data_IF_916107261083
#
_entry.id   IF_916107261083
#
_cell.length_a   1.000
_cell.length_b   1.000
_cell.length_c   1.000
_cell.angle_alpha   90.00
_cell.angle_beta   90.00
_cell.angle_gamma   90.00
#
_symmetry.space_group_name_H-M   'P 1'
#
loop_
_entity.id
_entity.type
_entity.pdbx_description
1 polymer ?
#
# COMPACT_ATOMS: atom_id res chain seq x y z
N UNK A 1 26.82 -27.38 24.84
CA UNK A 1 25.97 -27.94 24.11
C UNK A 1 24.22 -27.44 23.67
N UNK A 2 23.77 -26.98 25.12
CA UNK A 2 22.37 -26.22 25.48
C UNK A 2 22.20 -25.20 24.85
N UNK A 3 23.49 -24.18 24.42
CA UNK A 3 23.55 -22.73 24.29
C UNK A 3 23.77 -22.67 22.33
N UNK A 4 24.11 -24.16 21.49
CA UNK A 4 24.34 -24.54 20.29
C UNK A 4 22.57 -25.11 19.89
N UNK A 5 22.46 -25.45 20.46
CA UNK A 5 20.77 -26.08 20.53
C UNK A 5 19.87 -25.35 20.51
N UNK A 6 19.96 -24.68 21.44
CA UNK A 6 18.96 -22.90 21.32
C UNK A 6 19.19 -21.81 20.49
N UNK A 7 20.40 -21.87 19.69
CA UNK A 7 20.63 -20.62 18.43
C UNK A 7 20.39 -21.61 17.28
N UNK A 8 20.55 -22.94 17.06
CA UNK A 8 19.71 -23.67 15.90
C UNK A 8 18.84 -23.58 15.72
N UNK A 9 17.61 -23.24 16.73
CA UNK A 9 16.08 -23.88 17.00
C UNK A 9 15.96 -22.61 16.91
N UNK A 10 16.61 -21.24 17.35
CA UNK A 10 15.66 -19.49 16.94
C UNK A 10 16.59 -19.62 15.55
N UNK A 11 17.86 -20.08 14.70
CA UNK A 11 17.66 -19.54 13.56
C UNK A 11 16.48 -20.20 12.57
N UNK A 12 16.30 -21.74 12.92
CA UNK A 12 15.19 -22.48 12.39
C UNK A 12 13.77 -21.82 12.24
N UNK A 13 13.51 -21.46 13.21
CA UNK A 13 11.81 -20.41 14.16
C UNK A 13 12.25 -18.99 12.93
N UNK A 14 13.60 -18.78 13.19
CA UNK A 14 13.66 -17.27 12.27
C UNK A 14 13.69 -17.46 10.65
N UNK A 15 14.15 -18.70 9.79
CA UNK A 15 13.96 -18.77 8.85
C UNK A 15 12.66 -18.93 8.28
N UNK A 16 11.87 -19.65 9.37
CA UNK A 16 10.35 -20.41 8.89
C UNK A 16 9.21 -18.85 8.95
N UNK A 17 10.03 -17.92 9.78
CA UNK A 17 8.91 -16.72 10.19
C UNK A 17 9.46 -15.56 9.05
N UNK A 18 10.81 -15.77 8.10
CA UNK A 18 11.43 -14.73 7.29
C UNK A 18 10.09 -15.29 5.96
N UNK A 19 10.26 -16.46 5.44
CA UNK A 19 9.77 -17.33 4.61
C UNK A 19 8.23 -17.10 4.39
N UNK A 20 7.14 -17.09 5.84
CA UNK A 20 6.09 -17.08 6.14
C UNK A 20 5.42 -15.82 5.90
N UNK A 21 6.52 -14.82 6.11
CA UNK A 21 6.18 -12.87 5.81
C UNK A 21 5.93 -12.99 3.96
N UNK A 22 7.51 -13.56 4.01
CA UNK A 22 7.24 -13.47 2.12
C UNK A 22 6.47 -14.12 1.52
N UNK A 23 6.10 -15.28 1.88
CA UNK A 23 5.00 -16.17 0.95
C UNK A 23 3.42 -15.12 1.16
N UNK A 24 3.11 -15.11 2.34
CA UNK A 24 1.97 -13.55 2.57
C UNK A 24 2.45 -12.56 1.65
N UNK A 25 3.34 -11.79 1.62
CA UNK A 25 3.47 -10.33 1.00
C UNK A 25 3.72 -10.88 -0.55
N UNK A 26 4.03 -12.27 -0.74
CA UNK A 26 4.21 -12.61 -2.07
C UNK A 26 2.52 -12.97 -2.99
N UNK A 27 1.81 -13.51 -2.48
CA UNK A 27 0.35 -13.76 -1.98
C UNK A 27 -0.11 -12.48 -2.60
N UNK A 28 -0.13 -11.52 -1.42
CA UNK A 28 -0.74 -10.13 -1.13
C UNK A 28 -0.76 -9.57 -2.55
N UNK A 29 0.52 -9.68 -2.90
CA UNK A 29 1.41 -9.04 -4.52
C UNK A 29 0.37 -9.01 -5.45
N UNK A 30 0.32 -10.45 -5.68
CA UNK A 30 -0.58 -11.36 -6.77
C UNK A 30 -1.95 -11.20 -7.10
N UNK A 31 -2.53 -10.86 -5.63
CA UNK A 31 -4.00 -10.30 -5.51
C UNK A 31 -4.24 -9.22 -5.93
N UNK A 32 -3.48 -8.53 -5.50
CA UNK A 32 -3.40 -6.43 -6.21
C UNK A 32 -3.21 -6.82 -7.45
N UNK A 33 -2.48 -7.45 -8.12
CA UNK A 33 -2.35 -7.44 -9.25
C UNK A 33 -3.56 -8.20 -10.12
N UNK A 34 -4.56 -8.88 -9.82
CA UNK A 34 -5.39 -9.67 -10.23
C UNK A 34 -6.80 -8.18 -9.92
N UNK A 35 -6.42 -7.72 -8.50
CA UNK A 35 -7.49 -6.67 -8.97
C UNK A 35 -7.30 -5.38 -9.57
N UNK A 36 -6.00 -5.51 -9.76
CA UNK A 36 -5.87 -4.38 -10.43
C UNK A 36 -6.48 -4.49 -12.03
N UNK A 37 -6.18 -5.81 -12.74
CA UNK A 37 -6.38 -6.02 -13.92
C UNK A 37 -8.10 -6.01 -13.96
N UNK A 38 -9.01 -6.26 -12.89
CA UNK A 38 -10.68 -6.78 -12.83
C UNK A 38 -11.04 -5.15 -12.63
N UNK A 39 -10.18 -3.91 -11.82
CA UNK A 39 -10.85 -2.37 -12.04
C UNK A 39 -10.49 -1.99 -13.06
N UNK A 40 -9.44 -2.39 -13.95
CA UNK A 40 -9.09 -1.63 -15.00
C UNK A 40 -10.09 -2.25 -16.58
N UNK A 41 -10.63 -3.89 -16.39
CA UNK A 41 -10.80 -4.03 -16.91
C UNK A 41 -12.59 -3.22 -17.20
N UNK A 42 -12.96 -3.55 -15.52
CA UNK A 42 -14.35 -2.79 -15.16
C UNK A 42 -14.55 -1.56 -15.83
N UNK A 43 -13.51 -0.39 -15.24
CA UNK A 43 -13.24 1.03 -16.17
C UNK A 43 -13.27 1.23 -17.30
N UNK A 44 -12.73 0.42 -18.23
CA UNK A 44 -12.94 -0.15 -19.61
C UNK A 44 -13.98 0.10 -20.34
N UNK A 45 -15.00 -0.81 -19.34
CA UNK A 45 -16.78 -1.49 -19.81
C UNK A 45 -17.10 -0.10 -19.11
N UNK A 46 -16.98 0.40 -18.55
CA UNK A 46 -17.41 1.99 -18.00
C UNK A 46 -17.39 2.79 -19.12
N UNK A 47 -16.42 2.87 -19.97
CA UNK A 47 -15.60 4.10 -20.33
C UNK A 47 -16.06 3.82 -22.15
N UNK A 48 -16.48 2.35 -22.45
CA UNK A 48 -17.21 2.10 -23.54
C UNK A 48 -18.62 2.31 -23.88
N UNK A 49 -19.13 1.61 -22.24
CA UNK A 49 -21.00 1.98 -21.75
C UNK A 49 -21.00 3.74 -21.84
N UNK A 50 -19.59 4.31 -21.65
CA UNK A 50 -20.24 6.00 -21.42
C UNK A 50 -20.15 6.32 -23.24
N UNK A 51 -19.33 5.90 -24.13
CA UNK A 51 -19.16 6.19 -25.66
C UNK A 51 -20.51 6.00 -25.83
N UNK A 52 -21.42 4.80 -26.01
CA UNK A 52 -22.30 4.32 -26.40
C UNK A 52 -23.84 5.38 -25.58
N UNK A 53 -23.91 5.17 -24.21
CA UNK A 53 -25.43 5.49 -23.54
C UNK A 53 -25.05 6.79 -22.96
N UNK A 54 -23.72 7.76 -23.01
CA UNK A 54 -23.91 9.02 -22.37
C UNK A 54 -23.22 9.03 -21.03
N UNK A 55 -22.63 10.22 -20.45
CA UNK A 55 -21.71 10.23 -19.11
C UNK A 55 -23.10 10.11 -17.81
N UNK A 56 -24.26 9.83 -18.05
CA UNK A 56 -24.84 9.23 -17.07
C UNK A 56 -24.70 7.65 -16.30
N UNK A 57 -24.47 7.13 -17.80
CA UNK A 57 -23.84 5.42 -17.15
C UNK A 57 -22.74 5.58 -16.99
N UNK A 58 -21.55 5.84 -16.96
CA UNK A 58 -20.45 6.41 -16.42
C UNK A 58 -20.89 6.43 -14.67
N UNK A 59 -21.37 7.73 -13.86
CA UNK A 59 -21.65 8.08 -12.73
C UNK A 59 -22.18 6.77 -12.04
N UNK A 60 -23.47 6.43 -12.47
CA UNK A 60 -24.11 5.24 -12.06
C UNK A 60 -23.38 3.99 -12.16
N UNK A 61 -22.38 3.41 -13.06
CA UNK A 61 -21.56 2.38 -12.68
C UNK A 61 -20.07 2.53 -11.69
N UNK A 62 -19.44 3.46 -11.89
CA UNK A 62 -18.85 4.14 -10.82
C UNK A 62 -18.86 3.87 -9.21
N UNK A 63 -20.47 4.74 -9.41
CA UNK A 63 -20.72 4.74 -7.93
C UNK A 63 -21.51 2.91 -7.46
N UNK A 64 -22.18 2.43 -8.35
CA UNK A 64 -22.58 0.78 -7.88
C UNK A 64 -21.51 -0.25 -7.96
N UNK A 65 -20.16 0.19 -8.74
CA UNK A 65 -19.10 -1.30 -8.49
C UNK A 65 -19.05 -1.26 -6.94
N UNK A 66 -18.75 -0.36 -6.04
CA UNK A 66 -18.45 -0.13 -4.41
C UNK A 66 -16.47 -0.26 -4.78
N UNK A 67 -16.48 0.10 -5.55
CA UNK A 67 -14.47 -0.18 -6.20
C UNK A 67 -14.12 0.81 -5.10
N UNK A 68 -14.61 1.91 -5.21
CA UNK A 68 -13.82 3.34 -4.13
C UNK A 68 -13.62 2.52 -3.19
N UNK A 69 -14.85 3.06 -2.28
CA UNK A 69 -14.76 2.13 -1.13
C UNK A 69 -13.94 1.12 -0.82
N UNK A 70 -14.21 -0.01 -1.85
CA UNK A 70 -13.06 -1.37 -1.50
C UNK A 70 -11.77 -0.78 -1.29
N UNK A 71 -11.21 -0.22 -2.53
CA UNK A 71 -10.16 0.77 -2.95
C UNK A 71 -9.54 0.97 -1.72
N UNK A 72 -10.15 2.55 -1.27
CA UNK A 72 -9.95 3.03 -0.38
C UNK A 72 -9.71 2.44 1.17
N UNK A 73 -10.41 1.02 1.55
CA UNK A 73 -10.32 0.38 2.83
C UNK A 73 -9.00 -0.46 2.22
N UNK A 74 -8.35 -1.10 1.24
CA UNK A 74 -7.38 -2.05 0.91
C UNK A 74 -6.57 -0.74 1.15
N UNK A 75 -6.86 0.66 0.40
CA UNK A 75 -5.16 1.37 0.59
C UNK A 75 -4.97 1.76 2.22
N UNK A 76 -5.81 2.10 3.00
CA UNK A 76 -5.67 2.06 5.16
C UNK A 76 -4.97 1.11 5.22
N UNK A 77 -5.47 0.40 5.03
CA UNK A 77 -4.66 -1.46 5.45
C UNK A 77 -3.42 -1.60 4.84
N UNK A 78 -3.06 -1.18 3.96
CA UNK A 78 -1.63 -1.39 3.16
C UNK A 78 -1.09 -0.38 4.01
N UNK A 79 -1.49 1.10 4.39
CA UNK A 79 -0.85 1.96 4.80
C UNK A 79 -0.75 1.36 6.34
N UNK A 80 -1.41 0.89 6.93
CA UNK A 80 -1.37 0.62 8.60
C UNK A 80 -0.22 -0.22 8.48
N UNK A 81 -0.24 -1.62 7.53
CA UNK A 81 0.66 -2.62 7.20
C UNK A 81 2.34 -1.83 6.93
N UNK A 82 2.20 -0.82 6.40
CA UNK A 82 3.72 -0.29 5.94
C UNK A 82 4.08 -0.12 7.05
N UNK A 83 3.07 1.37 8.12
CA UNK A 83 4.14 1.15 8.95
C UNK A 83 4.07 0.76 10.37
N UNK A 84 3.30 -0.58 10.07
CA UNK A 84 4.11 -1.80 11.55
C UNK A 84 5.18 -2.90 10.91
N UNK A 85 5.44 -2.82 9.58
CA UNK A 85 6.45 -2.96 9.04
C UNK A 85 8.12 -2.43 9.66
N UNK A 86 7.90 -0.87 9.34
CA UNK A 86 8.51 0.18 9.61
C UNK A 86 9.16 -0.51 11.08
N UNK A 87 7.97 -0.23 11.92
CA UNK A 87 7.81 -0.07 13.44
C UNK A 87 8.98 -1.47 13.67
N UNK A 88 8.14 -2.67 12.94
CA UNK A 88 8.78 -3.56 13.16
C UNK A 88 10.39 -4.11 12.56
N UNK A 89 10.93 -3.55 12.04
CA UNK A 89 12.33 -3.20 11.71
C UNK A 89 13.06 -2.37 12.57
N UNK A 90 12.50 -1.35 13.36
CA UNK A 90 13.48 -0.42 14.26
C UNK A 90 13.70 -1.53 15.26
N UNK A 91 12.03 -1.76 16.20
CA UNK A 91 12.45 -2.89 17.05
C UNK A 91 13.63 -4.10 17.13
N UNK A 92 13.50 -4.51 15.77
CA UNK A 92 14.50 -5.58 15.20
C UNK A 92 15.89 -5.23 15.56
N UNK A 93 15.95 -3.91 15.19
CA UNK A 93 17.79 -3.10 15.65
C UNK A 93 17.71 -2.89 16.00
N UNK A 94 16.61 -2.16 17.61
CA UNK A 94 17.16 -2.09 19.18
C UNK A 94 17.34 -3.66 19.76
N UNK A 95 16.69 -4.73 19.56
CA UNK A 95 16.68 -6.46 20.08
C UNK A 95 18.60 -6.79 19.50
N UNK A 96 18.73 -6.21 18.04
CA UNK A 96 19.98 -6.25 17.92
C UNK A 96 21.15 -6.06 18.80
N UNK A 97 20.94 -4.77 18.87
CA UNK A 97 21.59 -3.63 20.00
C UNK A 97 21.47 -4.22 21.38
N UNK A 98 20.97 -4.93 21.75
CA UNK A 98 20.59 -5.17 23.46
C UNK A 98 21.06 -6.71 23.68
N UNK A 99 21.01 -7.57 22.06
CA UNK A 99 21.48 -8.68 22.21
C UNK A 99 23.74 -8.53 22.61
N UNK A 100 23.76 -7.99 21.60
CA UNK A 100 25.46 -7.41 21.39
C UNK A 100 25.49 -6.70 22.72
N UNK A 101 25.19 -6.06 23.35
CA UNK A 101 25.40 -5.62 24.57
C UNK A 101 24.98 -6.92 25.31
N UNK A 102 24.53 -7.90 25.57
CA UNK A 102 24.70 -8.97 26.42
C UNK A 102 25.49 -9.51 25.95
N UNK A 103 26.01 -10.16 24.94
CA UNK A 103 27.08 -10.54 24.53
C UNK A 103 28.47 -10.16 24.99
N UNK A 104 28.63 -8.85 25.36
CA UNK A 104 29.91 -7.90 24.97
C UNK A 104 29.84 -8.28 26.75
N UNK A 105 28.88 -8.21 27.67
CA UNK A 105 28.74 -8.24 29.14
C UNK A 105 29.11 -9.68 29.58
N UNK A 106 28.83 -11.07 28.41
CA UNK A 106 29.29 -12.00 28.86
C UNK A 106 30.82 -12.53 28.75
N UNK A 107 31.09 -11.61 27.38
CA UNK A 107 32.58 -11.68 27.32
C UNK A 107 33.43 -10.97 28.23
N UNK A 108 32.91 -10.00 28.90
CA UNK A 108 33.58 -9.29 30.45
C UNK A 108 33.39 -9.68 31.21
N UNK A 109 32.58 -10.79 32.00
CA UNK A 109 32.20 -11.63 32.92
C UNK A 109 33.27 -12.45 32.65
N UNK A 110 34.21 -13.15 31.38
CA UNK A 110 34.88 -14.12 31.20
C UNK A 110 36.15 -13.76 30.94
N UNK A 111 36.30 -12.13 30.97
CA UNK A 111 37.95 -12.01 31.32
C UNK A 111 38.09 -11.32 32.23
N UNK A 112 37.25 -11.03 33.25
CA UNK A 112 37.48 -10.77 34.87
C UNK A 112 37.90 -12.16 35.41
N UNK A 113 37.00 -13.04 34.73
CA UNK A 113 37.64 -14.11 35.64
C UNK A 113 38.80 -14.70 35.13
N UNK A 114 39.78 -14.31 34.29
CA UNK A 114 40.93 -14.72 33.87
C UNK A 114 41.40 -13.27 33.93
N UNK A 115 41.28 -12.48 35.36
CA UNK A 115 42.19 -11.19 35.22
C UNK A 115 42.50 -10.29 34.02
N UNK A 116 41.54 -9.88 33.10
CA UNK A 116 42.03 -9.52 32.22
C UNK A 116 40.68 -8.23 31.85
N UNK A 117 41.06 -6.96 31.54
CA UNK A 117 40.51 -5.52 31.55
C UNK A 117 39.05 -5.89 30.48
N UNK A 118 38.30 -5.32 31.50
CA UNK A 118 37.14 -5.31 30.50
C UNK A 118 37.39 -3.79 29.24
N UNK A 119 35.83 -4.16 28.72
CA UNK A 119 35.03 -3.02 27.50
C UNK A 119 34.56 -2.69 27.80
N UNK A 120 33.49 -1.50 28.02
CA UNK A 120 32.58 -1.05 28.50
C UNK A 120 31.84 -0.31 27.20
N UNK A 121 32.42 -0.57 25.68
CA UNK A 121 31.45 -0.08 24.84
C UNK A 121 31.46 -1.34 23.76
N UNK A 122 30.23 -1.84 23.38
CA UNK A 122 29.95 -2.61 22.21
C UNK A 122 29.21 -2.13 21.14
N UNK A 123 29.92 -1.79 20.30
CA UNK A 123 29.75 -1.44 19.04
C UNK A 123 28.40 -2.46 18.11
N UNK A 124 27.67 -2.19 17.70
CA UNK A 124 26.35 -3.14 16.60
C UNK A 124 26.21 -2.79 15.41
N UNK A 125 26.74 -3.88 14.77
CA UNK A 125 27.14 -3.82 13.06
C UNK A 125 25.43 -4.15 12.87
N UNK A 126 24.98 -3.08 12.32
CA UNK A 126 23.84 -2.96 11.83
C UNK A 126 23.16 -3.72 10.81
N UNK A 127 24.71 -4.19 10.10
CA UNK A 127 24.48 -4.82 8.42
C UNK A 127 24.68 -6.15 8.60
N UNK A 128 25.37 -6.49 9.94
CA UNK A 128 25.87 -7.92 9.92
C UNK A 128 25.21 -9.04 10.89
N UNK A 129 24.93 -9.90 10.61
CA UNK A 129 24.55 -11.39 11.44
C UNK A 129 22.81 -11.49 10.98
N UNK A 130 22.38 -12.34 12.14
CA UNK A 130 20.84 -12.41 11.80
C UNK A 130 19.56 -11.88 11.94
N UNK A 131 20.02 -11.03 13.16
CA UNK A 131 18.84 -9.83 13.50
C UNK A 131 19.05 -8.68 12.41
N UNK A 132 20.24 -8.58 12.23
CA UNK A 132 20.41 -7.69 10.68
C UNK A 132 19.70 -8.02 9.65
N UNK A 133 19.78 -9.48 9.40
CA UNK A 133 19.18 -10.04 7.96
C UNK A 133 17.93 -10.04 8.35
N UNK A 134 17.08 -10.17 9.29
CA UNK A 134 15.52 -10.12 9.57
C UNK A 134 15.54 -8.82 9.60
N UNK A 135 15.94 -7.80 9.73
CA UNK A 135 14.99 -5.98 9.56
C UNK A 135 15.22 -5.89 8.12
N UNK A 136 16.91 -6.09 7.47
CA UNK A 136 16.66 -6.06 6.21
C UNK A 136 15.41 -6.89 4.74
N UNK A 137 14.88 -7.78 5.66
CA UNK A 137 13.57 -8.62 5.06
C UNK A 137 12.46 -8.06 5.30
N UNK A 138 11.88 -7.60 6.69
CA UNK A 138 11.04 -6.94 6.96
C UNK A 138 11.05 -5.47 5.86
N UNK A 139 12.06 -4.92 6.37
CA UNK A 139 12.47 -3.40 5.55
C UNK A 139 11.97 -3.44 3.81
N UNK A 140 12.50 -4.66 3.46
CA UNK A 140 11.88 -5.23 1.94
C UNK A 140 10.72 -5.24 1.98
N UNK A 141 9.83 -6.01 3.02
CA UNK A 141 8.64 -6.32 2.79
C UNK A 141 7.96 -4.83 2.97
N UNK A 142 8.18 -3.85 3.83
CA UNK A 142 7.60 -2.55 3.79
C UNK A 142 7.50 -1.85 2.46
N UNK A 143 8.86 -1.88 2.20
CA UNK A 143 8.96 -1.02 0.49
C UNK A 143 8.09 -1.98 -0.15
N UNK A 144 7.60 -2.76 -0.51
CA UNK A 144 6.25 -3.86 -1.73
C UNK A 144 5.01 -3.16 -0.68
N UNK A 145 4.91 -3.18 0.42
CA UNK A 145 3.79 -2.97 0.71
C UNK A 145 3.09 -1.40 0.83
N UNK A 146 4.03 -0.34 0.89
CA UNK A 146 4.40 1.23 0.84
C UNK A 146 3.98 1.59 -0.84
N UNK A 147 4.92 0.65 -1.69
CA UNK A 147 4.45 0.83 -3.21
C UNK A 147 3.23 0.39 -3.46
N UNK A 148 2.66 -0.62 -3.05
CA UNK A 148 1.15 -1.08 -3.26
C UNK A 148 0.12 -0.06 -2.88
N UNK A 149 0.31 0.22 -1.63
CA UNK A 149 -0.73 1.29 -1.31
C UNK A 149 -0.60 2.76 -2.13
N UNK A 150 0.97 3.39 -2.63
CA UNK A 150 0.73 4.66 -3.44
C UNK A 150 0.05 3.73 -5.42
N UNK A 151 0.33 2.51 -5.55
CA UNK A 151 -0.73 1.81 -6.31
C UNK A 151 -2.37 2.22 -5.89
N UNK A 152 -2.89 1.99 -5.23
CA UNK A 152 -4.06 1.82 -4.59
C UNK A 152 -4.15 3.25 -4.72
N UNK A 153 -3.73 4.43 -4.00
CA UNK A 153 -3.99 5.53 -4.09
C UNK A 153 -4.03 6.56 -5.52
N UNK A 154 -3.13 5.82 -6.33
CA UNK A 154 -3.27 6.22 -7.71
C UNK A 154 -4.85 5.66 -9.10
N UNK A 155 -4.91 4.34 -8.17
CA UNK A 155 -5.93 3.99 -9.20
C UNK A 155 -7.37 4.35 -8.26
N UNK A 156 -7.34 5.30 -7.47
CA UNK A 156 -8.66 6.03 -6.57
C UNK A 156 -8.17 7.67 -6.88
N UNK A 157 -7.54 8.45 -6.96
CA UNK A 157 -7.18 9.54 -8.07
C UNK A 157 -7.62 9.16 -9.69
N UNK A 158 -7.28 7.87 -10.30
CA UNK A 158 -7.82 8.29 -11.76
C UNK A 158 -9.12 7.84 -11.60
N UNK A 159 -9.74 7.30 -10.45
CA UNK A 159 -11.47 7.08 -10.90
C UNK A 159 -12.07 8.11 -10.50
N UNK A 160 -11.64 8.80 -9.23
CA UNK A 160 -12.08 10.08 -9.17
C UNK A 160 -12.36 11.46 -10.07
N UNK A 161 -11.21 11.26 -11.09
CA UNK A 161 -10.46 12.10 -11.97
C UNK A 161 -11.63 11.82 -13.55
N UNK A 162 -11.94 10.23 -13.57
CA UNK A 162 -13.31 10.42 -13.98
C UNK A 162 -14.75 10.26 -13.67
N UNK A 163 -14.61 10.71 -12.58
CA UNK A 163 -16.63 10.75 -11.84
C UNK A 163 -16.13 12.54 -12.39
N UNK A 164 -14.98 13.21 -11.92
CA UNK A 164 -15.02 14.52 -12.30
C UNK A 164 -15.39 15.02 -13.74
N UNK A 165 -14.58 14.48 -14.73
CA UNK A 165 -14.83 14.72 -16.29
C UNK A 165 -16.58 14.28 -16.65
N UNK A 166 -17.00 12.93 -16.21
CA UNK A 166 -18.77 12.70 -16.31
C UNK A 166 -19.51 13.82 -15.54
N UNK A 167 -19.27 14.59 -14.84
CA UNK A 167 -20.18 15.57 -13.63
C UNK A 167 -20.02 16.82 -14.80
N UNK A 168 -18.94 17.17 -15.13
CA UNK A 168 -18.28 18.14 -16.14
C UNK A 168 -19.27 17.92 -17.58
N UNK A 169 -19.01 16.78 -18.04
CA UNK A 169 -19.43 16.58 -19.65
C UNK A 169 -21.13 16.88 -19.22
N UNK A 170 -21.97 16.42 -18.18
CA UNK A 170 -23.12 16.76 -17.83
C UNK A 170 -23.21 18.05 -17.24
N UNK A 171 -22.82 18.94 -16.98
CA UNK A 171 -23.31 20.52 -17.01
C UNK A 171 -23.27 21.01 -18.37
N UNK A 172 -21.72 20.76 -18.84
CA UNK A 172 -22.28 21.46 -20.67
C UNK A 172 -23.18 21.29 -21.45
N UNK A 173 -23.79 19.80 -21.20
CA UNK A 173 -24.78 19.39 -22.20
C UNK A 173 -26.06 19.79 -21.33
N UNK A 174 -26.43 19.86 -20.12
CA UNK A 174 -27.48 20.97 -19.61
C UNK A 174 -27.56 22.38 -19.81
N UNK A 175 -26.58 22.90 -20.01
CA UNK A 175 -26.22 24.19 -20.32
C UNK A 175 -26.77 24.68 -22.28
N UNK A 176 -25.95 23.54 -22.65
CA UNK A 176 -26.45 23.73 -24.24
C UNK A 176 -27.85 23.60 -25.11
N UNK A 177 -28.62 22.34 -24.17
CA UNK A 177 -29.81 22.56 -23.47
C UNK A 177 -31.01 23.51 -23.23
N UNK A 178 -30.57 24.48 -22.38
CA UNK A 178 -30.71 25.09 -22.27
C UNK A 178 -30.82 26.59 -22.96
N UNK A 179 -29.87 26.63 -23.46
CA UNK A 179 -29.80 27.35 -24.63
C UNK A 179 -30.46 27.32 -25.94
N UNK A 180 -31.03 26.05 -26.32
CA UNK A 180 -31.42 25.27 -27.20
C UNK A 180 -32.62 25.61 -27.39
N UNK A 181 -33.41 25.67 -26.37
CA UNK A 181 -34.70 25.65 -25.63
C UNK A 181 -34.89 27.47 -25.46
N UNK A 182 -34.70 28.05 -24.92
CA UNK A 182 -34.30 29.93 -25.12
C UNK A 182 -34.10 30.34 -26.50
N UNK A 183 -34.04 29.41 -27.51
CA UNK A 183 -33.26 30.15 -28.86
C UNK A 183 -34.32 29.73 -29.76
N UNK A 184 -35.19 29.10 -29.13
CA UNK A 184 -36.79 28.33 -29.63
C UNK A 184 -37.70 29.16 -29.60
N UNK A 185 -37.49 29.23 -28.14
CA UNK A 185 -39.01 30.66 -27.43
C UNK A 185 -39.00 32.06 -28.13
N UNK A 186 -37.53 32.24 -28.07
CA UNK A 186 -37.56 33.23 -28.94
C UNK A 186 -37.86 33.67 -30.26
N UNK A 187 -37.04 32.59 -31.29
CA UNK A 187 -37.86 32.39 -32.62
C UNK A 187 -39.48 32.31 -32.60
N UNK A 188 -40.29 31.62 -31.53
CA UNK A 188 -41.64 31.58 -31.90
C UNK A 188 -42.53 32.70 -31.37
N UNK A 189 -41.60 33.29 -30.72
CA UNK A 189 -42.29 35.06 -30.21
C UNK A 189 -42.43 35.73 -31.32
N UNK A 190 -41.46 35.94 -32.03
CA UNK A 190 -41.21 36.87 -32.78
C UNK A 190 -42.13 36.32 -34.30
N UNK A 191 -42.49 35.27 -34.40
CA UNK A 191 -43.43 34.73 -35.54
C UNK A 191 -45.01 35.07 -35.53
N UNK A 192 -45.71 36.04 -34.29
CA UNK A 192 -46.68 35.89 -34.47
C UNK A 192 -47.05 37.55 -34.40
N UNK A 193 -46.36 38.72 -34.66
CA UNK A 193 -46.25 39.43 -35.18
C UNK A 193 -46.92 39.86 -36.62
N UNK A 194 -47.49 39.30 -37.71
CA UNK A 194 -48.43 39.77 -39.05
C UNK A 194 -49.53 39.77 -38.59
#
# INVERSE_FOLDING_TARGET
QLDRLNEKTLKAKMAHFIQNVGDRVGAAKMWLAALKNDISAGVRKAVDSVKYHGGQALYAAIDKTKAVRALSVIHEHLESAAASLEHSAETMGDIGVELNAAKGHKKNVRKLLKGKETSDTFEYDYDKGIIAKIRKAIEFCGKIVKNMAGHTENMLKSLDGLSQKALDNRAMRNEKVSDGVNKKTDAASRGKGR
#
